data_IF_247278779376
#
_entry.id   IF_247278779376
#
_cell.length_a   1.000
_cell.length_b   1.000
_cell.length_c   1.000
_cell.angle_alpha   90.00
_cell.angle_beta   90.00
_cell.angle_gamma   90.00
#
_symmetry.space_group_name_H-M   'P 1'
#
loop_
_entity.id
_entity.type
_entity.pdbx_description
1 polymer ?
#
# COMPACT_ATOMS: atom_id res chain seq x y z
N UNK A 1 -3.05 8.59 29.16
CA UNK A 1 -1.84 8.70 28.34
C UNK A 1 -1.12 9.61 27.01
N UNK A 2 0.12 9.43 27.10
CA UNK A 2 0.79 10.70 26.89
C UNK A 2 1.02 10.21 25.35
N UNK A 3 0.52 11.76 24.17
CA UNK A 3 0.35 11.39 22.89
C UNK A 3 1.47 11.00 21.91
N UNK A 4 3.03 11.72 22.94
CA UNK A 4 4.28 11.33 22.02
C UNK A 4 4.25 9.99 22.53
N UNK A 5 3.95 9.34 23.60
CA UNK A 5 4.38 7.72 23.62
C UNK A 5 3.70 7.04 23.25
N UNK A 6 2.50 7.25 22.79
CA UNK A 6 1.64 6.39 21.73
C UNK A 6 2.37 6.75 20.50
N UNK A 7 2.35 7.60 19.73
CA UNK A 7 2.49 8.27 18.39
C UNK A 7 4.12 7.37 18.12
N UNK A 8 5.19 7.62 19.04
CA UNK A 8 6.27 7.38 19.13
C UNK A 8 6.25 5.54 19.02
N UNK A 9 5.56 5.12 20.22
CA UNK A 9 5.57 3.28 19.49
C UNK A 9 4.67 3.52 18.29
N UNK A 10 3.89 3.73 18.11
CA UNK A 10 3.26 3.97 16.43
C UNK A 10 4.40 3.99 15.51
N UNK A 11 4.99 4.94 15.34
CA UNK A 11 5.98 5.15 14.40
C UNK A 11 7.12 3.97 14.57
N UNK A 12 7.67 3.57 15.67
CA UNK A 12 8.65 2.23 16.00
C UNK A 12 7.84 1.19 15.44
N UNK A 13 6.69 0.89 15.71
CA UNK A 13 6.07 -0.35 14.88
C UNK A 13 6.00 -0.24 13.49
N UNK A 14 5.60 0.96 12.92
CA UNK A 14 5.76 1.31 11.52
C UNK A 14 7.33 0.85 10.84
N UNK A 15 7.82 1.43 11.53
CA UNK A 15 9.53 0.99 10.70
C UNK A 15 9.87 -0.33 11.12
N UNK A 16 9.75 -0.68 12.15
CA UNK A 16 9.99 -2.17 12.34
C UNK A 16 9.15 -2.96 11.12
N UNK A 17 7.82 -2.86 11.13
CA UNK A 17 6.87 -3.10 9.49
C UNK A 17 7.64 -3.23 8.49
N UNK A 18 8.01 -2.06 8.45
CA UNK A 18 8.27 -1.71 6.47
C UNK A 18 9.68 -2.82 6.48
N UNK A 19 10.60 -2.27 7.35
CA UNK A 19 11.53 -3.13 6.82
C UNK A 19 11.16 -4.42 7.12
N UNK A 20 10.40 -5.15 7.70
CA UNK A 20 10.34 -6.84 7.80
C UNK A 20 9.02 -6.99 5.99
N UNK A 21 8.71 -5.81 5.66
CA UNK A 21 8.06 -6.33 4.56
C UNK A 21 8.90 -5.69 3.39
N UNK A 22 10.03 -5.46 3.80
CA UNK A 22 11.12 -5.53 2.42
C UNK A 22 11.97 -6.70 2.91
N UNK A 23 12.41 -7.39 3.91
CA UNK A 23 13.03 -8.83 4.07
C UNK A 23 12.22 -9.53 3.48
N UNK A 24 11.14 -10.13 3.49
CA UNK A 24 9.71 -10.44 3.33
C UNK A 24 9.63 -10.44 1.33
N UNK A 25 9.79 -9.31 0.63
CA UNK A 25 9.68 -9.15 0.02
C UNK A 25 11.17 -9.65 -1.28
N UNK A 26 12.13 -9.45 -0.69
CA UNK A 26 13.40 -9.58 -1.50
C UNK A 26 13.52 -11.41 -1.01
N UNK A 27 12.68 -12.07 -0.21
CA UNK A 27 12.72 -13.68 0.03
C UNK A 27 11.90 -13.77 -1.11
N UNK A 28 10.83 -13.61 -0.97
CA UNK A 28 9.98 -13.85 -2.28
C UNK A 28 10.34 -13.52 -3.43
N UNK A 29 11.41 -12.56 -3.96
CA UNK A 29 11.94 -12.72 -5.05
C UNK A 29 12.73 -13.51 -5.40
N UNK A 30 13.65 -13.95 -4.64
CA UNK A 30 14.83 -14.99 -4.58
C UNK A 30 13.61 -16.60 -4.33
N UNK A 31 12.53 -16.70 -4.12
CA UNK A 31 11.93 -17.51 -4.36
C UNK A 31 11.08 -18.10 -5.35
N UNK A 32 10.40 -17.19 -6.20
CA UNK A 32 10.17 -16.70 -7.38
C UNK A 32 11.04 -16.83 -8.53
N UNK A 33 12.02 -16.35 -8.39
CA UNK A 33 12.95 -16.48 -8.93
C UNK A 33 12.87 -15.67 -11.10
N UNK A 34 12.56 -16.27 -11.82
CA UNK A 34 11.61 -15.86 -12.75
C UNK A 34 10.68 -15.16 -12.94
N UNK A 35 9.88 -15.82 -11.92
CA UNK A 35 8.16 -15.99 -11.53
C UNK A 35 8.26 -14.68 -11.23
N UNK A 36 6.65 -14.47 -11.18
CA UNK A 36 5.95 -12.70 -11.06
C UNK A 36 5.98 -13.27 -9.55
N UNK A 37 5.77 -11.92 -8.87
CA UNK A 37 4.71 -11.65 -7.77
C UNK A 37 3.96 -10.56 -7.23
N UNK A 38 3.12 -10.66 -6.89
CA UNK A 38 2.37 -9.44 -6.25
C UNK A 38 2.09 -9.57 -5.03
N UNK A 39 2.26 -8.36 -4.21
CA UNK A 39 2.27 -7.87 -2.92
C UNK A 39 1.22 -6.51 -2.96
N UNK A 40 0.36 -6.77 -2.30
CA UNK A 40 -0.76 -5.64 -1.75
C UNK A 40 -0.69 -5.69 -0.57
N UNK A 41 -1.05 -4.39 0.18
CA UNK A 41 -1.54 -4.13 1.74
C UNK A 41 -1.85 -2.54 1.91
N UNK A 42 -1.53 -2.50 3.08
CA UNK A 42 -1.35 -1.02 3.52
C UNK A 42 -0.19 -0.62 3.96
N UNK A 43 0.85 0.08 3.76
CA UNK A 43 2.15 0.21 3.77
C UNK A 43 2.01 1.67 5.02
N UNK A 44 1.00 2.55 4.89
CA UNK A 44 1.17 3.34 5.98
C UNK A 44 2.00 4.75 5.82
N UNK A 45 2.33 4.67 4.16
CA UNK A 45 3.36 5.22 3.60
C UNK A 45 3.15 5.53 1.93
N UNK A 46 3.95 6.15 1.53
CA UNK A 46 3.57 6.95 0.26
C UNK A 46 5.05 7.16 -0.92
N UNK A 47 4.99 6.63 -2.20
CA UNK A 47 6.44 6.65 -2.95
C UNK A 47 7.23 7.95 -2.70
N UNK A 48 6.23 8.97 -2.21
CA UNK A 48 7.78 10.15 -1.72
C UNK A 48 8.75 9.08 -0.74
N UNK A 49 8.20 8.59 0.30
CA UNK A 49 9.00 8.55 1.62
C UNK A 49 10.25 7.40 0.93
N UNK A 50 11.27 7.71 1.70
CA UNK A 50 12.26 6.56 1.01
C UNK A 50 12.21 5.20 1.68
N UNK A 51 11.47 4.94 2.52
CA UNK A 51 11.52 3.64 3.35
C UNK A 51 10.07 2.89 2.64
N UNK A 52 9.56 3.55 1.28
CA UNK A 52 8.66 2.92 0.44
C UNK A 52 9.43 2.72 -1.01
N UNK A 53 10.26 3.51 -0.96
CA UNK A 53 11.47 3.23 -2.70
C UNK A 53 11.97 1.99 -2.41
N UNK A 54 12.71 2.16 -0.85
CA UNK A 54 13.24 1.01 -0.60
C UNK A 54 13.16 -0.77 -0.94
N UNK A 55 11.11 -0.19 -0.90
CA UNK A 55 10.65 -1.74 -1.24
C UNK A 55 10.51 -2.12 -2.58
N UNK A 56 11.07 -0.90 -3.05
CA UNK A 56 10.76 -1.18 -5.20
C UNK A 56 12.22 -1.86 -5.69
N UNK A 57 13.06 -2.02 -4.58
CA UNK A 57 15.06 -1.95 -5.04
C UNK A 57 15.02 -3.46 -6.10
N UNK A 58 14.04 -4.72 -5.73
CA UNK A 58 14.67 -5.45 -6.10
C UNK A 58 13.22 -6.04 -7.69
N UNK A 59 13.20 -5.32 -8.20
CA UNK A 59 12.03 -5.75 -9.63
C UNK A 59 10.91 -4.80 -9.20
N UNK A 60 10.13 -4.88 -7.86
CA UNK A 60 9.15 -4.68 -7.59
C UNK A 60 8.51 -3.00 -7.58
N UNK A 61 7.78 -3.51 -8.86
CA UNK A 61 6.67 -1.61 -9.23
C UNK A 61 5.61 -1.49 -9.33
N UNK A 62 5.43 -0.16 -8.33
CA UNK A 62 3.87 0.12 -8.06
C UNK A 62 2.82 -0.31 -9.10
N UNK A 63 1.76 -0.62 -9.45
CA UNK A 63 0.80 -0.96 -10.14
C UNK A 63 0.37 0.12 -10.41
N UNK A 64 0.22 1.25 -9.57
CA UNK A 64 -1.10 2.55 -9.79
C UNK A 64 0.22 3.11 -10.94
N UNK A 65 1.70 3.58 -10.47
CA UNK A 65 2.94 4.12 -11.38
C UNK A 65 2.69 3.21 -12.85
N UNK A 66 2.65 2.28 -12.51
CA UNK A 66 2.21 1.28 -14.14
C UNK A 66 1.23 1.78 -15.04
N UNK A 67 -0.22 1.93 -14.59
CA UNK A 67 -1.24 1.72 -15.30
C UNK A 67 -1.13 3.34 -15.47
N UNK A 68 -1.00 4.66 -15.04
CA UNK A 68 -1.58 5.96 -15.04
C UNK A 68 -2.83 6.46 -14.58
N UNK A 69 -3.36 4.90 -13.81
CA UNK A 69 -4.88 4.82 -12.98
C UNK A 69 -4.65 4.32 -12.17
N UNK A 70 -5.67 4.47 -11.06
CA UNK A 70 -5.65 3.94 -9.64
C UNK A 70 -7.12 4.16 -9.12
N UNK A 71 -7.23 3.54 -7.45
CA UNK A 71 -8.74 3.32 -7.20
C UNK A 71 -8.31 5.10 -6.33
N UNK A 72 -7.79 5.74 -6.72
CA UNK A 72 -7.46 7.18 -6.13
C UNK A 72 -6.81 7.06 -4.66
N UNK A 73 -6.92 7.82 -3.99
CA UNK A 73 -6.42 8.04 -2.75
C UNK A 73 -7.17 7.23 -1.54
N UNK A 74 -6.44 6.82 -0.77
CA UNK A 74 -7.13 5.60 0.60
C UNK A 74 -7.26 6.21 1.74
N UNK A 75 -6.54 7.71 2.28
CA UNK A 75 -6.58 7.78 3.47
C UNK A 75 -6.51 9.42 3.39
N UNK A 76 -7.19 10.40 4.36
CA UNK A 76 -8.31 9.37 5.35
C UNK A 76 -9.58 9.09 5.03
N UNK A 77 -10.26 8.44 5.77
CA UNK A 77 -11.76 7.30 4.95
C UNK A 77 -12.64 7.79 5.81
N UNK A 78 -12.39 9.08 6.43
CA UNK A 78 -13.83 9.85 7.30
C UNK A 78 -14.50 10.09 6.58
N UNK A 79 -16.17 10.39 6.95
CA UNK A 79 -17.43 10.98 6.07
C UNK A 79 -16.90 12.26 5.41
N UNK A 80 -16.27 12.79 5.68
CA UNK A 80 -16.46 14.50 5.77
C UNK A 80 -15.28 15.40 5.27
N UNK A 81 -14.13 14.10 4.99
CA UNK A 81 -12.99 14.25 4.26
C UNK A 81 -12.75 13.46 3.58
N UNK A 82 -12.20 13.69 2.01
CA UNK A 82 -11.91 13.30 0.72
C UNK A 82 -10.83 12.43 1.06
N UNK A 83 -10.52 11.38 0.67
CA UNK A 83 -9.07 10.53 0.96
C UNK A 83 -8.23 11.26 -0.06
N UNK A 84 -7.21 11.53 0.53
CA UNK A 84 -5.97 12.76 -0.15
C UNK A 84 -4.85 12.00 -0.56
N UNK A 85 -4.28 10.61 0.46
CA UNK A 85 -2.80 10.02 0.14
C UNK A 85 -3.37 8.33 -0.01
N UNK A 86 -2.28 7.72 -0.98
CA UNK A 86 -2.68 6.40 -1.01
C UNK A 86 -1.37 5.95 -0.06
N UNK A 87 -1.93 4.62 0.62
CA UNK A 87 -1.28 4.04 1.53
C UNK A 87 -1.80 2.73 1.26
N UNK A 88 -2.61 2.53 0.48
CA UNK A 88 -3.03 0.58 0.27
C UNK A 88 -1.96 0.59 -0.99
N UNK A 89 -1.09 0.07 -1.53
CA UNK A 89 -0.35 -0.08 -2.51
C UNK A 89 -0.30 -1.71 -3.13
N UNK A 90 -0.58 -1.86 -4.28
CA UNK A 90 0.46 -3.01 -5.18
C UNK A 90 1.50 -2.78 -5.90
N UNK A 91 2.26 -4.08 -6.06
CA UNK A 91 3.45 -4.11 -6.08
C UNK A 91 3.90 -5.22 -6.41
N UNK A 92 3.87 -5.21 -7.65
CA UNK A 92 4.06 -6.31 -8.61
C UNK A 92 6.00 -6.26 -9.49
N UNK A 93 6.51 -7.58 -9.51
CA UNK A 93 7.62 -8.14 -9.72
C UNK A 93 7.41 -9.20 -11.19
N UNK A 94 8.22 -8.56 -12.37
CA UNK A 94 8.27 -9.63 -13.33
C UNK A 94 7.05 -9.55 -14.18
N UNK A 95 5.98 -8.79 -14.19
CA UNK A 95 4.23 -8.65 -14.52
C UNK A 95 4.32 -7.33 -14.91
N UNK A 96 3.68 -6.93 -15.69
CA UNK A 96 3.16 -5.84 -16.73
C UNK A 96 1.78 -6.02 -15.81
N UNK A 97 1.53 -4.57 -15.25
CA UNK A 97 -0.20 -4.29 -15.03
C UNK A 97 -0.31 -3.66 -15.66
N UNK A 98 -1.72 -4.30 -16.13
CA UNK A 98 -2.28 -4.01 -17.16
C UNK A 98 -4.00 -3.02 -16.68
N UNK A 99 -4.07 -3.88 -15.37
CA UNK A 99 -5.82 -3.23 -14.99
C UNK A 99 -5.02 -3.12 -13.98
N UNK A 100 -6.41 -1.70 -12.77
CA UNK A 100 -6.39 -2.01 -11.32
C UNK A 100 -7.87 -1.33 -10.96
N UNK A 101 -8.64 -2.33 -10.07
CA UNK A 101 -10.13 -1.59 -9.91
C UNK A 101 -10.27 -1.80 -8.27
N UNK A 102 -10.74 -0.47 -7.87
CA UNK A 102 -11.29 -0.70 -6.52
C UNK A 102 -12.97 -1.14 -6.53
N UNK A 103 -13.22 -2.46 -5.74
CA UNK A 103 -14.68 -2.50 -5.86
C UNK A 103 -14.66 -1.79 -4.16
N UNK A 104 -16.04 -0.65 -4.14
CA UNK A 104 -16.49 -0.47 -2.76
C UNK A 104 -17.76 -1.71 -2.82
N UNK A 105 -17.82 -2.06 -1.50
CA UNK A 105 -18.93 -2.39 -1.02
C UNK A 105 -20.04 -1.20 -0.27
N UNK A 106 -20.66 -0.69 -1.10
CA UNK A 106 -21.55 0.21 -0.68
C UNK A 106 -22.81 -0.64 0.49
N UNK A 107 -23.19 -0.11 1.52
CA UNK A 107 -24.08 -0.41 2.18
C UNK A 107 -25.51 -0.33 1.76
N UNK A 108 -26.84 -1.15 1.68
CA UNK A 108 -27.82 -0.62 1.11
C UNK A 108 -28.54 0.36 1.54
N UNK A 109 -28.81 1.38 0.98
CA UNK A 109 -29.36 2.88 0.96
C UNK A 109 -30.98 2.25 1.19
N UNK A 110 -31.44 2.07 2.07
CA UNK A 110 -32.92 2.03 2.08
C UNK A 110 -33.43 3.54 2.86
N UNK A 111 -33.98 4.00 1.59
CA UNK A 111 -34.60 5.10 1.73
C UNK A 111 -36.13 4.79 2.19
N UNK A 112 -36.52 5.25 3.39
CA UNK A 112 -37.85 5.10 3.69
C UNK A 112 -38.32 5.98 3.37
N UNK A 113 -39.57 6.20 2.54
CA UNK A 113 -40.47 7.14 2.14
C UNK A 113 -41.68 7.14 3.40
#
# INVERSE_FOLDING_TARGET
MNPLTFYGRAFGGWRAGITAAKGRMEGLAVEAGEGSVIVEGDFNSTPSMRQFRQLLSDGYRDAFAQTGSGPGPTYPSYPWVPPLTNIDLVLARNASVASIKRSLCAPPITVHS
#
